data_IF_684653241674
#
_entry.id   IF_684653241674
#
_cell.length_a   1.000
_cell.length_b   1.000
_cell.length_c   1.000
_cell.angle_alpha   90.00
_cell.angle_beta   90.00
_cell.angle_gamma   90.00
#
_symmetry.space_group_name_H-M   'P 1'
#
loop_
_entity.id
_entity.type
_entity.pdbx_description
1 polymer ?
#
# COMPACT_ATOMS: atom_id res chain seq x y z
N UNK A 1 0.66 -12.86 13.73
CA UNK A 1 2.33 -11.88 13.44
C UNK A 1 2.01 -10.90 14.77
N UNK A 2 2.93 -10.20 15.37
CA UNK A 2 3.01 -9.34 17.17
C UNK A 2 2.70 -8.38 16.37
N UNK A 3 1.70 -7.11 16.93
CA UNK A 3 0.87 -5.81 16.49
C UNK A 3 1.44 -4.56 17.34
N UNK A 4 2.28 -4.76 17.71
CA UNK A 4 2.50 -4.19 18.84
C UNK A 4 5.04 -4.05 18.78
N UNK A 5 5.43 -3.45 19.17
CA UNK A 5 6.95 -2.82 19.47
C UNK A 5 7.53 -2.93 18.12
N UNK A 6 6.73 -2.77 16.82
CA UNK A 6 7.39 -2.82 15.88
C UNK A 6 7.92 -1.66 14.83
N UNK A 7 8.96 -1.41 14.01
CA UNK A 7 9.34 -0.11 13.78
C UNK A 7 8.80 -0.01 11.97
N UNK A 8 7.89 0.24 11.92
CA UNK A 8 7.21 0.21 10.46
C UNK A 8 7.48 1.15 9.36
N UNK A 9 7.45 1.23 8.35
CA UNK A 9 7.43 2.24 7.24
C UNK A 9 6.39 1.57 6.09
N UNK A 10 5.87 2.79 5.92
CA UNK A 10 4.44 2.84 5.35
C UNK A 10 4.51 3.98 4.05
N UNK A 11 4.68 3.59 2.87
CA UNK A 11 4.31 4.05 1.80
C UNK A 11 2.91 4.23 1.08
N UNK A 12 2.74 6.10 0.86
CA UNK A 12 1.73 6.56 0.36
C UNK A 12 0.83 6.44 1.88
N UNK A 13 1.74 6.80 3.45
CA UNK A 13 1.07 6.67 4.39
C UNK A 13 0.39 7.78 5.01
N UNK A 14 0.29 8.95 3.80
CA UNK A 14 -0.60 10.19 4.53
C UNK A 14 -1.87 10.16 3.98
N UNK A 15 -2.15 10.08 3.42
CA UNK A 15 -3.96 9.76 3.29
C UNK A 15 -4.60 7.30 3.52
N UNK A 16 -5.75 8.05 3.34
CA UNK A 16 -7.08 6.64 2.88
C UNK A 16 -6.46 5.81 3.53
N UNK A 17 -6.12 4.31 3.02
CA UNK A 17 -5.55 2.85 3.71
C UNK A 17 -4.74 3.41 4.51
N UNK A 18 -3.44 3.78 3.69
CA UNK A 18 -2.01 3.88 4.58
C UNK A 18 -1.89 4.76 5.62
N UNK A 19 -2.93 5.83 5.76
CA UNK A 19 -3.12 6.90 6.76
C UNK A 19 -3.85 6.20 7.87
N UNK A 20 -4.80 5.07 7.26
CA UNK A 20 -5.63 4.48 8.43
C UNK A 20 -4.65 3.11 9.59
N UNK A 21 -3.67 2.85 8.34
CA UNK A 21 -2.51 1.98 8.98
C UNK A 21 -1.72 2.19 9.94
N UNK A 22 -1.66 3.73 9.19
CA UNK A 22 -0.62 4.51 10.50
C UNK A 22 -1.45 4.58 11.76
N UNK A 23 -2.44 5.04 11.72
CA UNK A 23 -3.24 5.52 13.06
C UNK A 23 -3.46 3.69 13.74
N UNK A 24 -3.44 2.85 13.35
CA UNK A 24 -3.72 1.60 13.60
C UNK A 24 -3.17 1.33 14.81
N UNK A 25 -1.80 1.38 13.70
CA UNK A 25 -0.39 0.92 14.21
C UNK A 25 0.03 1.63 15.64
N UNK A 26 0.47 3.11 14.76
CA UNK A 26 0.32 4.07 15.99
C UNK A 26 -0.02 3.57 17.79
N UNK A 27 -0.91 3.51 17.36
CA UNK A 27 -2.24 3.95 18.69
C UNK A 27 -1.81 2.53 19.41
N UNK A 28 -1.16 1.30 19.17
CA UNK A 28 -0.61 0.03 19.55
C UNK A 28 0.87 -0.08 20.13
N UNK A 29 1.57 1.47 20.27
CA UNK A 29 2.87 1.84 20.05
C UNK A 29 3.79 1.30 19.50
N UNK A 30 3.50 0.98 18.09
CA UNK A 30 4.77 0.92 17.22
C UNK A 30 5.10 2.34 16.96
N UNK A 31 6.48 2.25 16.55
CA UNK A 31 7.22 3.18 15.77
C UNK A 31 6.72 3.43 13.92
N UNK A 32 6.16 4.55 13.75
CA UNK A 32 6.06 4.68 12.44
C UNK A 32 6.62 5.59 11.46
N UNK A 33 7.09 5.69 9.99
CA UNK A 33 7.37 6.37 9.37
C UNK A 33 6.99 5.60 8.27
N UNK A 34 6.04 7.26 7.39
CA UNK A 34 5.45 7.59 6.53
C UNK A 34 6.00 8.32 5.40
N UNK A 35 5.59 8.06 4.26
CA UNK A 35 6.25 8.14 3.30
C UNK A 35 5.53 8.81 1.74
N UNK A 36 5.40 9.63 1.35
CA UNK A 36 4.70 10.13 0.27
C UNK A 36 5.14 11.53 -0.49
N UNK A 37 4.74 11.85 -1.33
CA UNK A 37 5.06 13.19 -2.35
C UNK A 37 4.51 14.42 -1.40
N UNK A 38 3.28 14.48 -0.91
CA UNK A 38 2.79 15.84 -0.93
C UNK A 38 3.42 16.26 1.04
N UNK A 39 3.69 16.95 0.62
CA UNK A 39 4.73 17.77 1.91
C UNK A 39 3.53 18.07 2.84
N UNK A 40 1.92 19.22 2.57
CA UNK A 40 0.77 19.28 3.50
C UNK A 40 0.73 18.23 3.80
N UNK A 41 0.26 16.98 3.46
CA UNK A 41 -0.30 15.64 3.88
C UNK A 41 0.24 14.94 4.88
N UNK A 42 1.69 14.64 4.51
CA UNK A 42 2.62 14.27 5.51
C UNK A 42 2.84 15.23 6.55
N UNK A 43 2.60 16.29 6.94
CA UNK A 43 2.37 17.78 8.21
C UNK A 43 1.01 17.86 8.61
N UNK A 44 -0.08 17.44 7.97
CA UNK A 44 -1.35 17.02 8.55
C UNK A 44 -1.26 15.47 8.70
N UNK A 45 -0.82 14.54 8.86
CA UNK A 45 -0.52 13.19 9.03
C UNK A 45 0.54 13.49 10.60
N UNK A 46 1.80 13.98 10.74
CA UNK A 46 2.37 14.43 12.12
C UNK A 46 1.78 15.01 12.44
N UNK A 47 0.71 16.04 12.47
CA UNK A 47 0.20 16.64 13.67
C UNK A 47 -1.00 15.76 13.98
N UNK A 48 -1.81 14.97 13.14
CA UNK A 48 -3.00 13.83 13.63
C UNK A 48 -2.47 13.13 14.37
N UNK A 49 -0.70 12.29 14.21
CA UNK A 49 -0.10 11.13 15.42
C UNK A 49 0.63 11.88 15.61
N UNK A 50 0.93 12.40 16.67
CA UNK A 50 2.52 12.87 17.68
C UNK A 50 3.17 11.97 17.78
N UNK A 51 4.76 11.67 17.05
CA UNK A 51 5.54 10.77 17.27
C UNK A 51 6.06 10.39 16.06
N UNK A 52 5.14 10.50 15.12
CA UNK A 52 5.04 9.25 13.74
C UNK A 52 6.51 10.36 13.25
N UNK A 53 7.39 9.40 12.28
CA UNK A 53 8.32 10.20 11.30
C UNK A 53 7.64 10.55 9.99
N UNK A 54 8.03 11.45 9.29
CA UNK A 54 7.78 11.26 7.56
C UNK A 54 8.58 12.13 6.78
N UNK A 55 8.66 11.29 6.23
CA UNK A 55 9.63 11.90 4.75
C UNK A 55 8.96 11.98 3.16
N UNK A 56 9.04 12.97 2.90
CA UNK A 56 8.57 13.13 0.96
C UNK A 56 9.61 11.92 0.17
N UNK A 57 9.03 11.45 -0.61
CA UNK A 57 9.32 10.75 -1.21
C UNK A 57 8.41 10.21 -2.58
N UNK A 58 9.07 10.43 -3.88
CA UNK A 58 8.17 9.89 -5.02
C UNK A 58 8.88 8.37 -5.00
N UNK A 59 8.02 7.55 -4.74
CA UNK A 59 8.39 5.81 -4.78
C UNK A 59 8.99 5.30 -6.02
N UNK A 60 8.47 6.02 -7.02
CA UNK A 60 9.18 5.87 -8.18
C UNK A 60 10.49 6.32 -9.24
N UNK A 61 10.61 7.28 -8.38
CA UNK A 61 12.10 8.40 -8.45
C UNK A 61 12.86 7.00 -7.86
N UNK A 62 14.18 6.83 -7.95
CA UNK A 62 15.27 6.35 -7.91
C UNK A 62 16.33 6.34 -6.84
N UNK A 63 16.44 8.19 -7.15
CA UNK A 63 17.34 8.81 -5.99
C UNK A 63 16.45 8.84 -4.51
N UNK A 64 15.07 9.12 -5.16
CA UNK A 64 14.03 9.38 -3.63
C UNK A 64 13.84 7.73 -2.81
N UNK A 65 14.24 6.77 -3.31
CA UNK A 65 14.26 5.43 -2.96
C UNK A 65 15.79 5.41 -2.30
N UNK A 66 16.39 5.73 -2.99
CA UNK A 66 18.00 5.92 -2.13
C UNK A 66 18.37 6.65 -0.72
N UNK A 67 17.90 8.07 -1.07
CA UNK A 67 17.33 8.99 0.01
C UNK A 67 16.64 7.98 1.17
N UNK A 68 15.28 7.98 0.92
CA UNK A 68 14.69 7.03 1.79
C UNK A 68 15.46 5.99 2.75
N UNK A 69 15.99 4.92 1.75
CA UNK A 69 16.72 4.12 2.49
C UNK A 69 18.25 4.76 3.01
N UNK A 70 18.64 5.54 2.84
CA UNK A 70 19.71 6.24 3.79
C UNK A 70 18.70 6.78 5.04
N UNK A 71 17.89 7.49 5.12
CA UNK A 71 17.19 8.02 6.10
C UNK A 71 16.90 6.97 6.87
N UNK A 72 16.59 5.83 6.35
CA UNK A 72 15.85 4.72 7.34
C UNK A 72 17.38 4.47 8.24
N UNK A 73 18.30 3.84 7.56
CA UNK A 73 19.64 2.94 7.89
C UNK A 73 20.48 4.40 9.29
N UNK A 74 19.95 5.83 9.19
CA UNK A 74 20.29 6.83 9.81
C UNK A 74 19.47 6.79 11.34
N UNK A 75 18.05 7.13 10.69
CA UNK A 75 17.05 7.67 11.88
C UNK A 75 16.07 6.60 12.53
N UNK A 76 15.92 5.46 11.21
CA UNK A 76 15.17 4.54 11.46
C UNK A 76 15.53 3.32 11.64
N UNK A 77 16.71 2.96 12.04
CA UNK A 77 17.13 1.67 12.24
C UNK A 77 16.38 0.40 12.96
N UNK A 78 15.67 0.40 13.05
CA UNK A 78 15.06 -0.44 13.81
C UNK A 78 14.12 -1.40 13.31
N UNK A 79 13.92 -0.71 11.72
CA UNK A 79 12.85 -0.92 10.83
C UNK A 79 12.63 -2.48 11.04
N UNK A 80 11.47 -3.36 11.28
CA UNK A 80 11.26 -4.55 10.85
C UNK A 80 9.82 -4.98 9.64
N UNK A 81 9.07 -3.91 9.36
CA UNK A 81 8.19 -3.69 8.67
C UNK A 81 8.19 -2.59 7.45
N UNK A 82 7.95 -3.10 6.27
CA UNK A 82 7.64 -2.62 5.66
C UNK A 82 6.21 -2.62 4.47
N UNK A 83 5.85 -1.26 4.47
CA UNK A 83 4.38 -1.85 4.31
C UNK A 83 4.11 -1.22 2.36
N UNK A 84 3.99 -1.88 1.59
CA UNK A 84 3.97 -1.38 -0.12
C UNK A 84 2.52 -1.25 -0.02
N UNK A 85 1.95 -0.12 0.08
CA UNK A 85 0.91 0.90 0.01
C UNK A 85 0.44 1.83 -0.98
N UNK A 86 1.33 2.44 -1.29
CA UNK A 86 1.63 3.52 -1.86
C UNK A 86 0.90 2.88 -3.43
N UNK A 87 0.07 3.98 -4.36
CA UNK A 87 -0.56 3.04 -5.24
C UNK A 87 -1.73 4.53 -6.02
N UNK A 88 -1.75 4.74 -7.32
CA UNK A 88 -2.60 5.14 -8.17
C UNK A 88 -3.71 4.46 -8.48
N UNK A 89 -4.77 5.24 -9.01
CA UNK A 89 -5.79 4.09 -10.50
C UNK A 89 -5.96 5.49 -11.46
N UNK A 90 -5.99 4.98 -12.63
CA UNK A 90 -6.46 6.25 -13.73
C UNK A 90 -7.62 5.19 -14.24
N UNK A 91 -8.34 6.07 -15.44
CA UNK A 91 -9.13 5.72 -16.35
C UNK A 91 -8.80 5.70 -17.44
N UNK A 92 -8.04 4.67 -18.23
CA UNK A 92 -7.15 4.68 -19.78
C UNK A 92 -8.13 3.90 -20.53
N UNK A 93 -8.07 4.67 -21.98
CA UNK A 93 -8.68 4.40 -23.09
C UNK A 93 -7.93 4.15 -24.15
N UNK A 94 -7.91 2.55 -24.35
CA UNK A 94 -7.12 1.98 -25.33
C UNK A 94 -7.20 2.37 -27.25
N UNK A 95 -8.27 2.94 -27.55
CA UNK A 95 -8.96 3.10 -28.46
C UNK A 95 -8.32 4.52 -28.79
N UNK A 96 -7.81 5.41 -27.91
CA UNK A 96 -7.20 6.79 -28.12
C UNK A 96 -5.80 6.53 -28.56
N UNK A 97 -4.96 5.38 -28.78
CA UNK A 97 -3.51 5.07 -28.76
C UNK A 97 -2.52 5.14 -27.67
N UNK A 98 -1.74 6.28 -27.56
CA UNK A 98 -0.75 6.58 -26.44
C UNK A 98 -1.03 7.67 -25.91
N UNK A 99 -2.15 8.27 -25.78
CA UNK A 99 -2.85 9.57 -25.43
C UNK A 99 -3.20 9.73 -23.85
N UNK A 100 -3.86 8.12 -23.20
CA UNK A 100 -3.95 9.10 -22.06
C UNK A 100 -2.58 8.44 -20.86
N UNK A 101 -1.67 7.51 -22.09
CA UNK A 101 -0.09 7.17 -21.45
C UNK A 101 0.83 8.30 -20.92
N UNK A 102 0.59 8.98 -22.22
CA UNK A 102 1.38 10.47 -21.97
C UNK A 102 0.71 11.83 -21.26
N UNK A 103 -0.34 11.71 -21.38
CA UNK A 103 -0.78 12.20 -19.88
C UNK A 103 -1.31 12.07 -18.85
N UNK A 104 -0.06 11.53 -18.09
CA UNK A 104 -0.39 11.94 -16.26
C UNK A 104 0.62 10.23 -16.18
N UNK A 105 0.15 10.28 -14.25
CA UNK A 105 1.39 9.27 -13.84
C UNK A 105 1.42 8.17 -14.44
N UNK A 106 2.74 7.00 -14.43
CA UNK A 106 2.48 5.91 -15.17
C UNK A 106 2.13 4.44 -13.80
N UNK A 107 0.81 4.08 -13.83
CA UNK A 107 0.08 3.29 -12.84
C UNK A 107 1.58 2.14 -12.51
N UNK A 108 1.75 1.47 -13.57
CA UNK A 108 3.01 0.35 -13.72
C UNK A 108 4.35 0.66 -12.96
N UNK A 109 4.75 1.71 -12.96
CA UNK A 109 5.52 2.23 -12.00
C UNK A 109 5.79 2.15 -10.78
N UNK A 110 4.25 2.81 -10.33
CA UNK A 110 3.97 3.22 -8.93
C UNK A 110 3.66 2.05 -8.45
N UNK A 111 2.34 1.38 -8.98
CA UNK A 111 1.65 0.05 -8.72
C UNK A 111 2.56 -1.09 -8.46
N UNK A 112 3.46 -0.99 -9.60
CA UNK A 112 4.26 -2.69 -9.52
C UNK A 112 5.77 -2.36 -8.92
N UNK A 113 6.34 -1.92 -10.36
CA UNK A 113 7.66 -1.08 -10.41
C UNK A 113 8.09 -0.71 -8.59
N UNK A 114 7.69 0.04 -8.41
CA UNK A 114 7.98 0.44 -7.20
C UNK A 114 8.12 -0.49 -5.85
N UNK A 115 6.60 -0.97 -5.34
CA UNK A 115 6.80 -2.25 -4.48
C UNK A 115 8.07 -3.61 -4.90
N UNK A 116 8.17 -3.50 -5.97
CA UNK A 116 9.46 -4.62 -6.35
C UNK A 116 10.93 -4.24 -5.88
N UNK A 117 11.07 -2.64 -6.47
CA UNK A 117 12.60 -2.27 -5.76
C UNK A 117 12.45 -2.00 -4.26
N UNK A 118 11.43 -1.23 -3.99
CA UNK A 118 11.85 -1.52 -2.60
C UNK A 118 11.71 -2.60 -1.58
N UNK A 119 11.08 -3.21 -1.50
CA UNK A 119 11.19 -4.84 -1.32
C UNK A 119 12.44 -5.51 -1.31
N UNK A 120 13.08 -5.65 -2.37
CA UNK A 120 14.66 -5.72 -3.06
C UNK A 120 15.34 -4.87 -2.41
N UNK A 121 15.24 -3.63 -1.88
CA UNK A 121 16.07 -2.54 -1.47
C UNK A 121 16.23 -2.54 -0.03
N UNK A 122 14.59 -3.27 0.35
CA UNK A 122 14.74 -3.31 1.98
C UNK A 122 14.94 -5.02 2.55
N UNK A 123 14.71 -5.63 1.97
CA UNK A 123 15.14 -7.20 1.69
C UNK A 123 16.35 -7.63 2.93
N UNK A 124 17.50 -7.02 2.69
CA UNK A 124 18.62 -7.30 3.44
C UNK A 124 18.67 -6.45 4.68
N UNK A 125 17.96 -5.63 5.23
CA UNK A 125 17.66 -4.83 6.63
C UNK A 125 16.96 -5.39 6.91
N UNK A 126 15.82 -5.77 6.51
CA UNK A 126 14.53 -6.77 7.15
C UNK A 126 15.51 -8.03 8.02
N UNK A 127 15.88 -8.60 7.12
CA UNK A 127 16.47 -10.19 7.08
C UNK A 127 17.08 -9.85 8.34
N UNK A 128 16.71 -11.84 9.12
CA UNK A 128 17.09 -12.19 10.83
C UNK A 128 16.00 -10.79 11.90
N UNK A 129 15.48 -10.12 11.60
CA UNK A 129 14.83 -8.85 12.37
C UNK A 129 13.32 -9.64 12.57
N UNK A 130 13.41 -9.55 14.41
CA UNK A 130 12.17 -9.90 14.73
C UNK A 130 10.77 -9.51 14.16
N UNK A 131 9.83 -10.40 14.17
CA UNK A 131 8.36 -10.15 13.43
C UNK A 131 9.12 -8.92 12.19
N UNK A 132 9.81 -9.99 11.22
CA UNK A 132 9.68 -9.16 9.84
C UNK A 132 8.89 -9.13 9.18
N UNK A 133 8.48 -8.37 8.21
CA UNK A 133 7.80 -8.26 7.00
C UNK A 133 7.86 -7.66 6.21
N UNK A 134 6.65 -7.93 4.90
CA UNK A 134 6.55 -7.15 3.85
C UNK A 134 5.31 -7.24 3.63
N UNK A 135 4.49 -6.39 3.72
CA UNK A 135 3.14 -6.24 3.89
C UNK A 135 2.75 -5.40 2.37
N UNK A 136 1.89 -6.13 1.15
CA UNK A 136 1.94 -5.54 -0.28
C UNK A 136 0.30 -5.39 0.03
N UNK A 137 -0.08 -3.94 -0.55
CA UNK A 137 -1.44 -3.44 -0.89
C UNK A 137 -2.16 -3.65 -2.31
N UNK A 138 -2.51 -5.13 -2.58
CA UNK A 138 -2.97 -5.06 -3.81
C UNK A 138 -4.39 -4.75 -4.06
N UNK A 139 -5.36 -5.24 -4.40
CA UNK A 139 -6.62 -5.02 -4.58
C UNK A 139 -7.62 -6.11 -4.76
N UNK A 140 -8.74 -6.23 -4.75
CA UNK A 140 -9.97 -7.53 -5.30
C UNK A 140 -10.26 -6.99 -6.62
N UNK A 141 -9.97 -5.93 -7.05
CA UNK A 141 -9.84 -5.67 -8.82
C UNK A 141 -8.98 -6.74 -9.22
N UNK A 142 -7.63 -7.31 -8.70
CA UNK A 142 -6.51 -8.11 -9.42
C UNK A 142 -7.23 -9.36 -9.87
N UNK A 143 -8.50 -9.94 -9.43
CA UNK A 143 -9.12 -11.00 -8.79
C UNK A 143 -10.51 -10.96 -10.47
N UNK A 144 -10.91 -9.64 -10.54
CA UNK A 144 -12.08 -9.47 -11.32
C UNK A 144 -11.86 -8.58 -12.65
N UNK A 145 -11.36 -9.38 -13.35
CA UNK A 145 -10.87 -8.27 -14.59
C UNK A 145 -11.70 -7.89 -15.35
N UNK A 146 -13.18 -8.66 -15.59
CA UNK A 146 -14.49 -8.18 -16.46
C UNK A 146 -14.88 -6.70 -15.40
N UNK A 147 -14.90 -6.38 -14.04
CA UNK A 147 -15.39 -5.68 -13.17
C UNK A 147 -15.44 -4.24 -14.23
N UNK A 148 -14.23 -3.60 -14.70
CA UNK A 148 -14.65 -2.38 -15.91
C UNK A 148 -13.23 -2.28 -16.55
N UNK A 149 -13.84 -2.15 -17.54
CA UNK A 149 -12.76 -1.93 -19.22
C UNK A 149 -12.38 -0.42 -18.81
N UNK A 150 -12.46 0.59 -18.36
CA UNK A 150 -11.70 1.61 -17.82
C UNK A 150 -10.95 2.15 -16.98
N UNK A 151 -10.05 0.64 -16.42
CA UNK A 151 -8.66 0.71 -15.60
C UNK A 151 -8.09 -0.61 -16.14
N UNK A 152 -7.65 -0.89 -17.14
CA UNK A 152 -7.16 -1.53 -17.44
C UNK A 152 -5.45 -1.98 -17.27
N UNK A 153 -4.99 -0.95 -16.70
CA UNK A 153 -3.33 -0.65 -16.62
C UNK A 153 -3.50 -1.08 -14.87
N UNK A 154 -4.54 -0.85 -13.98
CA UNK A 154 -4.92 -0.83 -12.53
C UNK A 154 -4.93 -2.30 -12.45
N UNK A 155 -6.08 -2.79 -13.02
CA UNK A 155 -5.99 -4.34 -12.89
C UNK A 155 -4.87 -5.05 -12.99
N UNK A 156 -4.15 -4.60 -14.17
CA UNK A 156 -2.85 -5.42 -14.63
C UNK A 156 -1.77 -5.16 -13.34
N UNK A 157 -1.51 -3.95 -12.65
CA UNK A 157 -0.46 -4.19 -11.87
C UNK A 157 -0.91 -4.65 -10.76
N UNK A 158 -2.64 -4.71 -10.30
CA UNK A 158 -2.66 -5.20 -8.68
C UNK A 158 -2.62 -6.92 -8.87
N UNK A 159 -3.13 -7.42 -9.96
CA UNK A 159 -2.91 -8.70 -10.69
C UNK A 159 -1.30 -9.17 -10.74
N UNK A 160 -0.71 -8.39 -11.05
CA UNK A 160 1.27 -8.71 -11.11
C UNK A 160 1.26 -8.48 -9.52
N UNK A 161 1.41 -7.54 -8.68
CA UNK A 161 1.30 -7.38 -7.73
C UNK A 161 0.55 -8.36 -6.83
N UNK A 162 -0.31 -9.13 -6.71
CA UNK A 162 -0.82 -10.54 -6.60
C UNK A 162 0.40 -11.54 -6.66
N UNK A 163 0.40 -11.80 -7.82
CA UNK A 163 1.48 -12.97 -8.09
C UNK A 163 3.34 -12.73 -7.70
N UNK A 164 3.21 -11.39 -7.36
CA UNK A 164 4.54 -10.78 -7.00
C UNK A 164 4.61 -11.49 -5.51
N UNK A 165 3.57 -11.15 -4.61
CA UNK A 165 3.27 -11.22 -3.35
C UNK A 165 3.51 -12.77 -3.17
N UNK A 166 3.14 -13.55 -4.02
CA UNK A 166 3.11 -15.16 -3.82
C UNK A 166 4.11 -15.78 -4.43
N UNK A 167 4.81 -15.16 -4.75
CA UNK A 167 6.50 -15.64 -5.07
C UNK A 167 7.11 -15.04 -4.18
N UNK A 168 7.34 -13.93 -3.99
CA UNK A 168 7.91 -13.20 -2.83
C UNK A 168 8.27 -13.91 -1.39
N UNK A 169 6.54 -14.81 -1.01
CA UNK A 169 6.34 -14.94 0.44
C UNK A 169 7.59 -16.52 0.11
N UNK A 170 7.07 -17.15 -0.77
CA UNK A 170 7.72 -18.52 -0.64
C UNK A 170 9.64 -17.80 -1.02
N UNK A 171 10.15 -17.11 -1.76
CA UNK A 171 11.49 -16.20 -1.45
C UNK A 171 12.32 -15.96 -0.42
N UNK A 172 11.02 -15.38 0.42
CA UNK A 172 11.71 -14.91 1.66
C UNK A 172 11.17 -15.65 2.92
N UNK A 173 10.79 -16.57 2.59
CA UNK A 173 10.63 -17.18 4.28
C UNK A 173 11.66 -17.97 4.52
N UNK A 174 12.47 -18.69 3.85
CA UNK A 174 14.11 -19.44 4.07
C UNK A 174 14.72 -18.30 4.96
N UNK A 175 14.32 -16.79 5.12
CA UNK A 175 15.37 -15.72 5.54
C UNK A 175 14.75 -15.03 6.79
N UNK A 176 13.27 -15.78 7.37
CA UNK A 176 12.54 -15.19 8.39
C UNK A 176 11.68 -13.83 7.59
N UNK A 177 11.61 -13.56 6.64
CA UNK A 177 11.17 -12.09 6.44
C UNK A 177 9.25 -12.51 6.30
N UNK A 178 8.22 -12.64 6.99
CA UNK A 178 6.63 -13.11 5.84
C UNK A 178 6.32 -12.11 5.19
N UNK A 179 5.99 -12.40 4.02
CA UNK A 179 5.10 -11.41 3.29
C UNK A 179 3.43 -11.72 3.45
N UNK A 180 3.07 -10.47 3.16
CA UNK A 180 1.46 -10.92 3.57
C UNK A 180 0.88 -9.42 2.41
N UNK A 181 0.35 -10.50 1.88
CA UNK A 181 -0.72 -9.15 1.15
C UNK A 181 -2.18 -8.95 1.79
N UNK A 182 -2.74 -7.78 1.45
CA UNK A 182 -3.80 -7.19 2.26
C UNK A 182 -4.61 -6.45 0.61
N UNK A 183 -5.75 -7.16 0.22
CA UNK A 183 -6.84 -7.30 -0.44
C UNK A 183 -7.79 -6.14 -0.29
N UNK A 184 -7.86 -4.81 -0.70
CA UNK A 184 -8.75 -3.91 -0.37
C UNK A 184 -10.17 -4.42 -1.18
N UNK A 185 -10.90 -4.45 -0.79
CA UNK A 185 -12.47 -3.92 -1.74
C UNK A 185 -12.30 -2.93 -1.76
N UNK A 186 -13.37 -2.16 -2.64
CA UNK A 186 -13.24 -0.98 -2.86
C UNK A 186 -13.64 -0.12 -1.13
N UNK A 187 -13.11 0.39 -0.86
CA UNK A 187 -13.14 1.11 0.49
C UNK A 187 -13.10 2.66 -0.16
N UNK A 188 -13.41 3.38 0.82
CA UNK A 188 -13.96 5.10 0.70
C UNK A 188 -12.28 5.82 0.90
N UNK A 189 -11.89 5.97 -0.12
CA UNK A 189 -10.62 6.99 -0.62
C UNK A 189 -10.68 7.82 -1.73
N UNK A 190 -9.45 8.60 -1.24
CA UNK A 190 -8.68 9.72 -2.14
C UNK A 190 -8.59 9.22 -4.00
N UNK A 191 -8.63 7.72 -3.94
CA UNK A 191 -8.27 7.10 -5.06
C UNK A 191 -9.26 7.30 -6.21
N UNK A 192 -8.72 8.08 -7.57
CA UNK A 192 -9.35 8.07 -8.72
C UNK A 192 -10.70 9.00 -8.51
N UNK A 193 -10.81 10.20 -7.77
CA UNK A 193 -11.80 10.57 -7.17
C UNK A 193 -12.91 11.17 -8.60
N UNK A 194 -12.13 11.37 -9.61
CA UNK A 194 -13.29 11.93 -10.92
C UNK A 194 -13.57 10.63 -11.54
N UNK A 195 -13.13 9.35 -11.65
CA UNK A 195 -13.79 7.90 -12.45
C UNK A 195 -14.01 7.96 -11.53
N UNK A 196 -14.20 7.47 -10.18
CA UNK A 196 -14.97 7.27 -9.01
C UNK A 196 -16.44 8.15 -9.01
N UNK A 197 -16.51 9.22 -9.38
CA UNK A 197 -17.90 9.98 -10.05
C UNK A 197 -18.34 9.71 -10.84
N UNK A 198 -17.83 9.11 -11.99
CA UNK A 198 -18.25 8.94 -13.47
C UNK A 198 -18.99 7.64 -13.25
N UNK A 199 -18.56 6.49 -12.59
CA UNK A 199 -19.01 5.35 -12.24
C UNK A 199 -19.72 5.12 -11.25
N UNK A 200 -20.38 6.60 -10.29
CA UNK A 200 -21.20 6.34 -9.60
C UNK A 200 -21.03 5.83 -8.09
N UNK A 201 -19.64 5.25 -8.05
CA UNK A 201 -18.75 4.76 -6.89
C UNK A 201 -18.60 5.57 -5.83
N UNK A 202 -18.34 7.03 -5.52
CA UNK A 202 -17.83 7.96 -4.96
C UNK A 202 -18.39 8.15 -3.84
N UNK A 203 -19.96 8.05 -4.17
CA UNK A 203 -20.74 8.41 -3.07
C UNK A 203 -21.85 7.32 -2.19
N UNK A 204 -21.47 6.24 -3.02
CA UNK A 204 -22.08 5.09 -2.56
C UNK A 204 -22.00 4.73 -0.82
N UNK A 205 -23.32 4.40 -0.83
CA UNK A 205 -23.23 4.21 0.61
C UNK A 205 -22.89 2.64 1.43
N UNK A 206 -22.23 2.05 0.05
CA UNK A 206 -21.92 0.59 0.68
C UNK A 206 -20.55 0.84 0.23
N UNK A 207 -19.23 2.09 0.25
CA UNK A 207 -18.39 2.11 0.23
C UNK A 207 -17.72 1.86 2.23
N UNK A 208 -17.13 0.80 2.29
CA UNK A 208 -16.45 0.85 3.45
C UNK A 208 -15.51 1.68 4.26
N UNK A 209 -15.62 2.54 5.56
CA UNK A 209 -14.72 3.66 5.50
C UNK A 209 -13.33 2.82 5.80
N UNK A 210 -12.08 3.47 5.44
CA UNK A 210 -10.60 2.98 4.98
C UNK A 210 -10.07 2.64 6.33
N UNK A 211 -10.71 3.32 7.69
CA UNK A 211 -10.67 2.84 9.28
C UNK A 211 -11.25 1.49 9.54
N UNK A 212 -12.29 1.53 9.20
CA UNK A 212 -12.91 0.16 9.64
C UNK A 212 -12.69 -1.50 8.41
N UNK A 213 -12.08 -0.90 7.21
CA UNK A 213 -11.56 -2.09 6.44
C UNK A 213 -10.24 -2.26 7.48
N UNK A 214 -9.64 -1.08 7.79
CA UNK A 214 -8.53 -1.29 7.97
C UNK A 214 -8.40 -2.37 9.17
N UNK A 215 -9.07 -1.97 10.55
CA UNK A 215 -9.26 -2.70 11.76
C UNK A 215 -9.89 -4.27 11.48
N UNK A 216 -10.66 -4.39 10.44
CA UNK A 216 -10.78 -5.70 10.35
C UNK A 216 -10.15 -6.84 9.66
N UNK A 217 -9.08 -5.95 8.84
CA UNK A 217 -7.85 -7.05 7.99
C UNK A 217 -6.58 -6.60 9.04
N UNK A 218 -6.36 -6.21 9.46
CA UNK A 218 -5.49 -6.43 10.96
C UNK A 218 -5.86 -7.24 11.88
N UNK A 219 -6.79 -7.36 11.89
CA UNK A 219 -7.48 -8.43 12.75
C UNK A 219 -6.93 -9.32 12.17
N UNK A 220 -7.55 -10.06 11.07
CA UNK A 220 -6.92 -10.90 10.25
C UNK A 220 -5.66 -11.54 10.10
N UNK A 221 -4.60 -10.24 9.89
CA UNK A 221 -3.28 -10.52 9.89
C UNK A 221 -2.65 -11.11 11.45
N UNK A 222 -3.28 -10.69 12.76
CA UNK A 222 -3.08 -11.30 14.16
C UNK A 222 -3.65 -12.66 13.88
N UNK A 223 -3.89 -13.00 13.40
CA UNK A 223 -4.73 -14.69 13.13
C UNK A 223 -3.94 -15.57 11.97
N UNK A 224 -2.74 -14.94 11.99
CA UNK A 224 -1.58 -15.17 11.03
C UNK A 224 -2.00 -15.67 9.95
N UNK A 225 -3.46 -15.04 8.78
CA UNK A 225 -3.53 -14.97 7.51
C UNK A 225 -2.58 -14.40 6.70
N UNK A 226 -1.65 -14.65 5.54
CA UNK A 226 -0.81 -13.98 4.95
C UNK A 226 -1.80 -13.30 3.77
N UNK A 227 -2.41 -14.12 3.23
CA UNK A 227 -3.67 -13.65 2.03
C UNK A 227 -4.62 -13.18 2.57
N UNK A 228 -5.14 -11.53 2.86
CA UNK A 228 -6.15 -10.83 3.57
C UNK A 228 -7.02 -10.12 2.85
N UNK A 229 -8.20 -11.00 2.75
CA UNK A 229 -9.33 -10.87 1.83
C UNK A 229 -10.07 -10.44 2.11
N UNK A 230 -11.26 -9.13 2.56
CA UNK A 230 -12.66 -9.23 2.71
C UNK A 230 -13.81 -9.43 1.86
N UNK A 231 -14.62 -10.42 2.28
CA UNK A 231 -15.24 -10.21 1.46
C UNK A 231 -16.34 -8.60 1.26
N UNK A 232 -16.79 -8.48 0.40
CA UNK A 232 -17.92 -7.75 0.04
C UNK A 232 -19.14 -7.90 0.64
N UNK A 233 -19.76 -7.68 1.08
CA UNK A 233 -21.22 -7.95 1.49
C UNK A 233 -21.90 -7.40 0.37
N UNK A 234 -22.52 -8.42 -0.10
CA UNK A 234 -23.43 -8.63 -1.01
C UNK A 234 -24.59 -8.33 -0.46
N UNK A 235 -25.37 -7.24 -0.35
CA UNK A 235 -26.49 -7.23 0.02
C UNK A 235 -26.87 -7.33 -0.66
N UNK A 236 -28.30 -8.30 -0.56
CA UNK A 236 -29.44 -8.62 -1.97
C UNK A 236 -29.81 -7.63 -1.89
#
# INVERSE_FOLDING_TARGET
>A
MKMNGNAILITGGASGIGFSMAKYFHARGNSILICGRREDRLAEAAKELPGIQTIKCDVVNPSDRSALFSYVQNSFPKINILINNAGIQRDIDLTKGTTDFENGENEIRVNLEAPVFLSALFTPVLAGRENAAIINVSSGLAFMPDYSAGMPIYHTTKAGLHAFSVVQRRQLAPIGIRVIEIIPPTVKSELNPEGRRKRNVADSPHLMPSDEFVEKALTKMEQDEDEIRLEQIRRS
#
